data_IF_484538040297
#
_entry.id   IF_484538040297
#
_cell.length_a   1.000
_cell.length_b   1.000
_cell.length_c   1.000
_cell.angle_alpha   90.00
_cell.angle_beta   90.00
_cell.angle_gamma   90.00
#
_symmetry.space_group_name_H-M   'P 1'
#
loop_
_entity.id
_entity.type
_entity.pdbx_description
1 polymer ?
#
# COMPACT_ATOMS: atom_id res chain seq x y z
N UNK A 1 67.07 31.12 65.60
CA UNK A 1 66.83 31.90 64.93
C UNK A 1 67.02 32.38 63.74
N UNK A 2 66.01 31.40 62.90
CA UNK A 2 65.86 31.95 61.48
C UNK A 2 65.04 30.38 60.74
N UNK A 3 63.93 31.15 60.21
CA UNK A 3 62.51 30.64 59.74
C UNK A 3 63.21 30.41 58.31
N UNK A 4 63.09 29.32 57.93
CA UNK A 4 62.99 28.35 56.27
C UNK A 4 61.83 28.74 55.82
N UNK A 5 60.71 29.62 55.43
CA UNK A 5 59.84 29.51 54.56
C UNK A 5 60.20 28.25 53.25
N UNK A 6 59.63 26.97 53.64
CA UNK A 6 59.25 26.55 52.33
C UNK A 6 57.90 26.69 51.41
N UNK A 7 58.32 27.40 50.26
CA UNK A 7 57.45 27.61 48.89
C UNK A 7 56.69 26.29 48.81
N UNK A 8 55.28 25.89 48.78
CA UNK A 8 54.58 24.82 48.59
C UNK A 8 54.33 25.50 47.21
N UNK A 9 54.83 24.95 45.79
CA UNK A 9 54.37 24.95 44.61
C UNK A 9 53.25 24.28 44.08
N UNK A 10 52.08 24.27 44.34
CA UNK A 10 50.38 23.82 44.38
C UNK A 10 50.45 23.80 42.71
N UNK A 11 51.13 22.26 42.20
CA UNK A 11 50.84 22.37 40.19
C UNK A 11 49.28 22.34 40.34
N UNK A 12 48.36 23.27 39.91
CA UNK A 12 46.69 22.45 39.55
C UNK A 12 46.87 22.02 38.11
N UNK A 13 47.27 20.69 38.30
CA UNK A 13 46.57 19.57 36.88
C UNK A 13 45.21 19.65 37.02
N UNK A 14 44.40 20.90 35.88
CA UNK A 14 43.52 20.97 35.72
C UNK A 14 43.16 19.67 34.90
N UNK A 15 42.15 18.63 35.46
CA UNK A 15 41.96 17.98 34.91
C UNK A 15 40.78 18.22 34.15
N UNK A 16 41.09 18.36 32.76
CA UNK A 16 39.54 18.65 31.77
C UNK A 16 38.96 16.92 31.22
N UNK A 17 37.91 17.02 32.40
CA UNK A 17 37.15 15.87 32.25
C UNK A 17 36.07 16.20 30.74
N UNK A 18 36.71 16.13 29.38
CA UNK A 18 35.79 16.17 28.30
C UNK A 18 34.76 14.93 28.94
N UNK A 19 33.45 15.48 29.60
CA UNK A 19 32.73 14.95 29.56
C UNK A 19 31.89 14.87 27.97
N UNK A 20 32.22 13.52 27.08
CA UNK A 20 31.55 13.14 25.46
C UNK A 20 30.07 12.67 26.32
N UNK A 21 29.14 14.33 25.90
CA UNK A 21 27.99 14.23 25.94
C UNK A 21 27.63 13.42 24.81
N UNK A 22 27.75 12.11 24.47
CA UNK A 22 27.16 11.22 23.68
C UNK A 22 25.58 12.08 23.77
N UNK A 23 25.44 12.34 23.22
CA UNK A 23 23.70 12.91 22.48
C UNK A 23 23.13 11.56 22.24
N UNK A 24 22.99 11.02 23.01
CA UNK A 24 22.23 9.48 22.96
C UNK A 24 20.68 10.44 22.88
N UNK A 25 20.39 10.78 21.39
CA UNK A 25 19.16 11.04 20.98
C UNK A 25 18.21 10.05 21.48
N UNK A 26 17.23 10.88 22.62
CA UNK A 26 16.18 10.10 23.42
C UNK A 26 15.27 9.10 22.08
N UNK A 27 14.63 8.23 22.43
CA UNK A 27 13.78 7.76 21.69
C UNK A 27 12.04 8.64 21.78
N UNK A 28 11.67 9.77 20.63
CA UNK A 28 11.34 10.16 20.58
C UNK A 28 9.90 9.45 20.56
N UNK A 29 8.86 9.74 20.76
CA UNK A 29 7.88 9.03 20.60
C UNK A 29 7.38 9.55 19.61
N UNK A 30 6.47 8.66 18.30
CA UNK A 30 6.39 8.74 16.76
C UNK A 30 5.26 9.59 17.15
N UNK A 31 5.49 11.17 15.82
CA UNK A 31 3.98 12.23 15.67
C UNK A 31 3.45 10.97 14.97
N UNK A 32 1.86 10.74 14.98
CA UNK A 32 0.98 9.51 14.71
C UNK A 32 -0.10 10.75 14.23
N UNK A 33 -0.90 10.42 13.14
CA UNK A 33 -2.44 10.86 12.48
C UNK A 33 -2.71 9.80 11.96
N UNK A 34 -3.94 9.99 12.14
CA UNK A 34 -5.01 9.07 11.17
C UNK A 34 -6.09 9.90 10.25
N UNK A 35 -6.86 9.13 8.89
CA UNK A 35 -7.58 10.00 8.54
C UNK A 35 -7.90 9.15 7.70
N UNK A 36 -9.45 9.00 7.21
CA UNK A 36 -10.34 8.09 6.45
C UNK A 36 -10.03 9.01 4.38
N UNK A 37 -9.70 7.89 3.84
CA UNK A 37 -9.74 8.01 2.14
C UNK A 37 -9.76 6.63 1.78
N UNK A 38 -10.20 6.87 0.55
CA UNK A 38 -10.42 5.36 -0.19
C UNK A 38 -10.68 4.18 0.30
N UNK A 39 -12.04 4.89 1.02
CA UNK A 39 -12.87 3.73 1.90
C UNK A 39 -12.25 3.05 3.13
N UNK A 40 -11.05 3.60 3.47
CA UNK A 40 -10.35 3.07 4.83
C UNK A 40 -8.98 3.98 5.37
N UNK A 41 -9.01 3.45 6.46
CA UNK A 41 -8.11 4.26 7.67
C UNK A 41 -6.69 4.15 6.90
N UNK A 42 -6.37 5.71 6.99
CA UNK A 42 -5.08 5.92 6.20
C UNK A 42 -4.24 6.13 7.43
N UNK A 43 -3.39 5.86 8.06
CA UNK A 43 -2.46 6.21 9.10
C UNK A 43 -0.66 6.82 8.50
N UNK A 44 -0.38 7.89 9.14
CA UNK A 44 1.26 7.77 8.89
C UNK A 44 1.45 8.35 10.21
N UNK A 45 2.84 7.63 10.88
CA UNK A 45 3.46 7.46 11.97
C UNK A 45 5.25 7.90 11.69
N UNK A 46 5.37 9.51 11.71
CA UNK A 46 6.85 10.20 12.02
C UNK A 46 7.94 9.77 13.07
N UNK A 47 8.59 9.13 12.75
CA UNK A 47 9.40 8.30 14.12
C UNK A 47 10.83 9.56 13.51
N UNK A 48 11.21 9.86 12.33
CA UNK A 48 12.87 10.77 12.79
C UNK A 48 12.32 11.60 11.66
N UNK A 49 12.83 13.00 11.25
CA UNK A 49 13.30 14.03 10.22
C UNK A 49 14.25 14.81 10.39
N UNK A 50 15.05 15.40 9.34
CA UNK A 50 16.00 16.07 9.25
C UNK A 50 16.48 17.14 10.53
N UNK A 51 15.59 17.78 10.91
CA UNK A 51 15.22 19.13 11.93
C UNK A 51 13.79 18.20 12.65
N UNK A 52 13.93 17.85 13.74
CA UNK A 52 12.49 16.80 14.11
C UNK A 52 12.26 18.15 15.27
N UNK A 53 10.70 17.81 14.44
CA UNK A 53 9.55 19.24 15.42
C UNK A 53 8.42 18.73 14.77
N UNK A 54 8.02 18.45 16.61
CA UNK A 54 6.47 18.18 16.19
C UNK A 54 5.72 19.01 15.57
N UNK A 55 5.88 20.17 15.63
CA UNK A 55 4.79 21.11 14.28
C UNK A 55 5.29 20.78 12.78
N UNK A 56 6.90 20.18 12.98
CA UNK A 56 7.13 20.26 11.37
C UNK A 56 6.59 19.22 10.95
N UNK A 57 6.54 17.66 11.91
CA UNK A 57 6.16 16.67 11.23
C UNK A 57 4.49 16.81 11.49
N UNK A 58 4.07 17.22 12.09
CA UNK A 58 2.92 17.32 11.69
C UNK A 58 1.88 18.11 10.59
N UNK A 59 3.16 19.33 10.31
CA UNK A 59 2.40 19.84 8.89
C UNK A 59 2.95 18.86 7.75
N UNK A 60 3.81 18.22 7.72
CA UNK A 60 4.41 17.16 6.38
C UNK A 60 3.14 16.14 6.46
N UNK A 61 3.02 15.91 7.76
CA UNK A 61 1.81 14.57 7.61
C UNK A 61 0.58 15.31 7.25
N UNK A 62 0.21 16.60 7.18
CA UNK A 62 -1.16 17.49 7.03
C UNK A 62 -1.10 17.27 5.55
N UNK A 63 0.07 17.92 4.59
CA UNK A 63 0.58 17.62 3.08
C UNK A 63 0.39 16.26 2.65
N UNK A 64 0.68 15.30 3.35
CA UNK A 64 0.62 14.04 2.88
C UNK A 64 -0.70 13.61 2.56
N UNK A 65 -1.72 14.13 3.54
CA UNK A 65 -3.23 13.43 4.02
C UNK A 65 -3.66 14.63 2.53
N UNK A 66 -3.66 15.76 2.22
CA UNK A 66 -3.77 16.70 1.02
C UNK A 66 -3.23 15.97 -0.04
N UNK A 67 -2.03 15.75 -0.19
CA UNK A 67 -1.96 14.55 -1.42
C UNK A 67 -2.98 13.56 -1.46
N UNK A 68 -3.50 12.42 -0.12
CA UNK A 68 -4.46 11.67 -0.38
C UNK A 68 -5.77 11.89 -0.70
N UNK A 69 -6.28 13.59 -0.45
CA UNK A 69 -7.17 13.95 -0.64
C UNK A 69 -7.35 14.40 -2.20
N UNK A 70 -6.80 14.82 -2.59
CA UNK A 70 -6.03 14.89 -4.07
C UNK A 70 -6.19 14.21 -5.33
N UNK A 71 -5.60 12.79 -4.92
CA UNK A 71 -5.84 11.34 -5.60
C UNK A 71 -7.24 10.86 -5.40
N UNK A 72 -7.93 10.71 -4.65
CA UNK A 72 -9.06 10.46 -4.13
C UNK A 72 -9.87 11.43 -5.44
N UNK A 73 -9.41 12.77 -5.21
CA UNK A 73 -10.43 13.00 -6.17
C UNK A 73 -10.00 13.52 -7.72
N UNK A 74 -9.25 12.36 -8.05
CA UNK A 74 -9.15 12.59 -9.55
C UNK A 74 -9.25 10.70 -9.73
N UNK A 75 -8.91 9.83 -8.90
CA UNK A 75 -8.82 8.18 -9.39
C UNK A 75 -10.56 7.95 -8.34
N UNK A 76 -11.39 8.10 -7.58
CA UNK A 76 -12.25 7.67 -7.56
C UNK A 76 -13.14 7.13 -8.37
N UNK A 77 -13.59 6.26 -9.24
CA UNK A 77 -14.77 5.57 -9.85
C UNK A 77 -16.58 6.48 -9.48
N UNK A 78 -16.46 6.71 -8.55
CA UNK A 78 -17.69 6.49 -7.78
C UNK A 78 -18.19 8.18 -7.76
N UNK A 79 -17.14 8.86 -6.97
CA UNK A 79 -16.98 10.87 -7.02
C UNK A 79 -17.40 10.92 -7.95
N UNK A 80 -18.35 11.67 -8.32
CA UNK A 80 -19.03 12.91 -8.83
C UNK A 80 -17.34 13.79 -9.48
N UNK A 81 -17.68 13.72 -11.09
CA UNK A 81 -16.36 15.23 -11.35
C UNK A 81 -15.19 14.54 -11.29
N UNK A 82 -14.86 13.14 -10.80
CA UNK A 82 -12.99 13.00 -10.92
C UNK A 82 -12.92 12.56 -11.99
N UNK A 83 -11.77 12.23 -12.49
CA UNK A 83 -11.24 12.13 -14.16
C UNK A 83 -11.51 10.37 -14.25
N UNK A 84 -11.95 9.25 -13.49
CA UNK A 84 -11.77 8.08 -13.55
C UNK A 84 -13.77 8.07 -13.66
N UNK A 85 -14.28 8.94 -13.02
CA UNK A 85 -15.87 9.08 -12.88
C UNK A 85 -16.32 9.85 -14.34
N UNK A 86 -15.87 10.78 -14.91
CA UNK A 86 -15.69 11.27 -16.12
C UNK A 86 -15.41 10.23 -16.99
N UNK A 87 -14.20 9.63 -16.96
CA UNK A 87 -14.18 8.44 -18.33
C UNK A 87 -14.98 7.41 -18.28
N UNK A 88 -15.65 6.98 -17.30
CA UNK A 88 -16.39 5.49 -16.85
C UNK A 88 -18.19 6.59 -17.48
N UNK A 89 -18.30 7.55 -17.65
CA UNK A 89 -19.64 8.26 -18.16
C UNK A 89 -19.42 8.76 -19.50
N UNK A 90 -17.91 8.97 -20.25
CA UNK A 90 -18.09 9.53 -21.16
C UNK A 90 -18.49 8.91 -22.37
N UNK A 91 -18.82 7.70 -22.58
CA UNK A 91 -20.02 6.44 -23.57
C UNK A 91 -18.82 6.62 -24.85
N UNK A 92 -17.29 6.65 -24.11
CA UNK A 92 -16.20 6.31 -25.52
C UNK A 92 -16.15 7.86 -25.99
N UNK A 93 -16.51 9.17 -25.32
CA UNK A 93 -15.86 10.33 -26.22
C UNK A 93 -14.40 10.62 -25.06
N UNK A 94 -13.84 10.64 -26.18
CA UNK A 94 -12.33 11.12 -25.87
C UNK A 94 -12.36 12.41 -23.85
N UNK A 95 -12.08 12.10 -23.10
CA UNK A 95 -11.66 12.72 -21.72
C UNK A 95 -10.14 13.04 -21.23
N UNK A 96 -9.87 14.43 -21.20
CA UNK A 96 -8.81 15.33 -20.95
C UNK A 96 -8.35 14.70 -18.99
N UNK A 97 -7.43 14.57 -18.49
CA UNK A 97 -7.34 14.23 -17.41
C UNK A 97 -6.07 14.95 -16.73
N UNK A 98 -5.96 14.53 -15.55
CA UNK A 98 -4.44 14.96 -15.05
C UNK A 98 -3.39 14.46 -15.50
N UNK A 99 -2.63 14.47 -15.57
CA UNK A 99 -1.16 13.72 -15.88
C UNK A 99 -0.68 12.49 -14.52
N UNK A 100 -1.23 12.91 -13.46
CA UNK A 100 -1.29 11.96 -12.62
C UNK A 100 -2.25 10.41 -12.49
N UNK A 101 -3.48 11.12 -13.34
CA UNK A 101 -4.32 9.56 -13.30
C UNK A 101 -4.17 9.07 -14.80
N UNK A 102 -3.22 10.03 -15.56
CA UNK A 102 -2.88 9.19 -16.59
C UNK A 102 -1.44 7.97 -16.54
N UNK A 103 -0.81 8.59 -15.71
CA UNK A 103 0.35 7.52 -15.01
C UNK A 103 0.05 6.46 -14.47
N UNK A 104 -1.42 6.48 -13.65
CA UNK A 104 -1.84 5.02 -12.79
C UNK A 104 -2.91 4.19 -14.03
N UNK A 105 -3.23 4.80 -14.65
CA UNK A 105 -3.95 3.92 -15.64
C UNK A 105 -2.33 3.62 -16.94
N UNK A 106 -1.73 4.17 -17.08
CA UNK A 106 -0.50 3.32 -17.90
C UNK A 106 0.36 2.12 -17.09
N UNK A 107 0.36 2.62 -15.75
CA UNK A 107 0.48 1.56 -14.94
C UNK A 107 -0.51 0.44 -14.53
N UNK A 108 -1.75 0.72 -14.53
CA UNK A 108 -2.62 -0.46 -14.57
C UNK A 108 -2.63 -1.18 -15.56
N UNK A 109 -2.29 -0.64 -16.80
CA UNK A 109 -2.86 -1.32 -18.33
C UNK A 109 -1.12 -2.24 -18.32
N UNK A 110 -0.15 -2.02 -18.28
CA UNK A 110 0.85 -2.10 -17.92
C UNK A 110 0.80 -3.99 -17.32
N UNK A 111 -0.01 -3.76 -16.00
CA UNK A 111 -0.04 -4.94 -15.18
C UNK A 111 -1.59 -5.69 -16.03
N UNK A 112 -2.16 -5.01 -16.54
CA UNK A 112 -3.63 -5.76 -17.36
C UNK A 112 -2.78 -7.12 -18.32
N UNK A 113 -1.84 -5.84 -19.07
CA UNK A 113 -0.79 -6.44 -20.24
C UNK A 113 -0.17 -7.85 -19.57
N UNK A 114 0.26 -7.83 -18.53
CA UNK A 114 1.75 -8.47 -18.35
C UNK A 114 0.95 -9.83 -17.41
N UNK A 115 0.12 -9.60 -16.90
CA UNK A 115 -1.00 -10.58 -16.15
C UNK A 115 -1.75 -11.30 -16.91
N UNK A 116 -2.00 -11.25 -18.47
CA UNK A 116 -3.15 -11.84 -19.45
C UNK A 116 -4.29 -11.44 -19.30
N UNK A 117 -4.43 -10.22 -18.67
CA UNK A 117 -5.73 -9.85 -18.09
C UNK A 117 -6.75 -10.61 -16.83
N UNK A 118 -5.91 -11.37 -16.26
CA UNK A 118 -5.79 -11.99 -15.00
C UNK A 118 -6.43 -10.96 -14.29
N UNK A 119 -5.44 -9.44 -14.16
CA UNK A 119 -5.63 -8.47 -13.78
C UNK A 119 -5.87 -7.47 -14.83
N UNK A 120 -6.84 -6.36 -15.06
CA UNK A 120 -7.78 -5.92 -15.36
C UNK A 120 -8.07 -4.59 -14.94
N UNK A 121 -7.76 -3.27 -15.34
CA UNK A 121 -8.24 -2.03 -14.40
C UNK A 121 -9.84 -1.64 -15.55
N UNK A 122 -10.40 -2.86 -16.81
CA UNK A 122 -11.42 -2.02 -17.19
C UNK A 122 -12.09 -3.07 -16.22
N UNK A 123 -12.08 -3.36 -15.28
CA UNK A 123 -13.22 -4.63 -14.62
C UNK A 123 -14.46 -3.35 -14.16
N UNK A 124 -14.23 -2.39 -14.21
CA UNK A 124 -15.14 -1.42 -13.65
C UNK A 124 -17.03 -1.71 -13.66
N UNK A 125 -17.25 -2.26 -14.90
CA UNK A 125 -18.71 -2.98 -14.77
C UNK A 125 -18.94 -3.93 -14.74
N UNK A 126 -17.72 -4.73 -13.66
CA UNK A 126 -18.47 -5.78 -13.01
C UNK A 126 -18.32 -5.42 -11.59
N UNK A 127 -17.31 -4.40 -11.20
CA UNK A 127 -17.23 -4.28 -9.81
C UNK A 127 -18.41 -3.36 -9.59
N UNK A 128 -19.21 -2.83 -10.16
CA UNK A 128 -20.28 -1.84 -10.45
C UNK A 128 -21.91 -2.94 -9.93
N UNK A 129 -21.60 -4.53 -10.74
CA UNK A 129 -22.77 -5.30 -10.56
C UNK A 129 -22.91 -5.68 -8.95
N UNK A 130 -21.68 -5.81 -8.48
CA UNK A 130 -21.32 -6.35 -6.92
C UNK A 130 -21.32 -5.83 -5.49
N UNK A 131 -21.59 -4.52 -6.27
CA UNK A 131 -21.60 -3.53 -5.35
C UNK A 131 -21.56 -3.76 -3.55
N UNK A 132 -19.98 -4.51 -3.22
CA UNK A 132 -19.53 -4.37 -1.92
C UNK A 132 -19.95 -3.67 -0.49
N UNK A 133 -20.38 -2.29 -1.03
CA UNK A 133 -20.84 -1.30 -0.27
C UNK A 133 -22.19 -1.15 -0.36
N UNK A 134 -22.96 -1.65 -0.45
CA UNK A 134 -24.31 -1.64 -0.36
C UNK A 134 -24.95 -2.25 0.72
N UNK A 135 -26.10 -1.79 1.12
CA UNK A 135 -26.32 -2.19 2.83
C UNK A 135 -26.57 -3.48 2.85
N UNK A 136 -27.27 -3.97 1.34
CA UNK A 136 -27.92 -5.40 1.10
C UNK A 136 -26.72 -5.55 -0.10
N UNK A 137 -25.72 -6.54 -0.01
CA UNK A 137 -24.86 -6.80 -1.68
C UNK A 137 -25.60 -7.92 -2.09
N UNK A 138 -25.56 -7.83 -3.07
CA UNK A 138 -26.97 -9.52 -3.34
C UNK A 138 -25.89 -10.29 -4.71
N UNK A 139 -25.70 -10.85 -5.00
CA UNK A 139 -25.60 -11.88 -5.81
C UNK A 139 -25.97 -11.40 -7.63
N UNK A 140 -25.20 -11.02 -8.40
CA UNK A 140 -25.65 -10.63 -9.77
C UNK A 140 -26.15 -11.69 -10.75
N UNK A 141 -26.87 -11.63 -11.11
CA UNK A 141 -27.84 -12.67 -12.50
C UNK A 141 -26.52 -13.03 -13.67
N UNK A 142 -26.14 -14.48 -13.66
CA UNK A 142 -25.59 -14.97 -14.46
C UNK A 142 -25.50 -14.01 -15.89
N UNK A 143 -26.71 -13.66 -16.29
CA UNK A 143 -26.75 -12.89 -17.62
C UNK A 143 -26.39 -11.94 -17.47
N UNK A 144 -26.43 -10.70 -16.51
CA UNK A 144 -25.66 -9.24 -15.79
C UNK A 144 -24.21 -9.48 -15.90
N UNK A 145 -23.49 -9.92 -15.23
CA UNK A 145 -22.25 -10.35 -15.40
C UNK A 145 -21.11 -10.72 -16.79
N UNK A 146 -22.16 -12.08 -17.62
CA UNK A 146 -21.76 -12.30 -18.86
C UNK A 146 -21.66 -11.17 -19.72
N UNK A 147 -23.08 -10.03 -19.96
CA UNK A 147 -22.54 -8.98 -20.07
C UNK A 147 -21.75 -7.62 -19.59
N UNK A 148 -21.54 -7.92 -18.17
CA UNK A 148 -20.23 -6.60 -17.93
C UNK A 148 -18.98 -8.07 -18.18
N UNK A 149 -18.60 -8.66 -18.07
CA UNK A 149 -17.46 -9.53 -18.46
C UNK A 149 -16.92 -8.85 -20.22
N UNK A 150 -17.98 -8.95 -20.82
CA UNK A 150 -17.80 -8.59 -22.24
C UNK A 150 -17.64 -7.00 -22.62
N UNK A 151 -17.45 -6.21 -21.98
CA UNK A 151 -16.94 -4.73 -21.78
C UNK A 151 -15.52 -4.76 -21.09
N UNK A 152 -14.91 -5.73 -21.12
CA UNK A 152 -13.75 -6.25 -20.08
C UNK A 152 -13.12 -6.24 -21.14
N UNK A 153 -11.43 -5.79 -21.04
CA UNK A 153 -10.20 -5.71 -21.72
C UNK A 153 -9.64 -4.22 -22.05
N UNK A 154 -8.33 -5.08 -21.45
CA UNK A 154 -7.23 -3.56 -21.28
C UNK A 154 -6.80 -2.45 -22.29
N UNK A 155 -6.59 -3.39 -23.48
CA UNK A 155 -6.76 -3.13 -25.16
C UNK A 155 -7.58 -2.30 -25.57
N UNK A 156 -8.94 -1.89 -24.78
CA UNK A 156 -10.38 -0.98 -25.70
C UNK A 156 -9.47 0.38 -24.79
N UNK A 157 -8.74 0.72 -23.55
CA UNK A 157 -7.86 1.87 -23.53
C UNK A 157 -7.02 2.82 -24.25
N UNK A 158 -7.36 3.60 -25.05
CA UNK A 158 -6.26 4.29 -25.16
C UNK A 158 -6.17 5.69 -24.99
N UNK A 159 -4.57 6.03 -24.75
CA UNK A 159 -3.77 7.46 -24.50
C UNK A 159 -3.28 8.14 -25.25
N UNK A 160 -4.08 9.57 -25.68
CA UNK A 160 -3.39 10.67 -26.26
C UNK A 160 -2.48 11.94 -25.79
N UNK A 161 -1.18 11.60 -25.10
CA UNK A 161 -1.10 12.57 -24.25
C UNK A 161 -2.03 12.58 -23.19
N UNK A 162 -2.81 13.49 -22.53
CA UNK A 162 -3.26 13.40 -21.09
C UNK A 162 -5.34 12.92 -21.55
N UNK A 163 -5.29 12.41 -22.71
CA UNK A 163 -6.48 12.28 -23.34
C UNK A 163 -6.22 10.72 -23.11
N UNK A 164 -7.76 10.44 -22.66
CA UNK A 164 -8.22 8.98 -22.50
C UNK A 164 -9.44 8.61 -22.64
N UNK A 165 -9.48 7.33 -23.83
CA UNK A 165 -10.46 7.39 -24.86
C UNK A 165 -10.68 5.92 -24.17
N UNK A 166 -12.34 5.41 -24.07
CA UNK A 166 -12.73 3.98 -24.16
C UNK A 166 -13.40 3.56 -25.16
N UNK A 167 -12.76 2.38 -25.88
CA UNK A 167 -13.19 2.40 -27.88
C UNK A 167 -14.34 1.47 -27.68
N UNK A 168 -14.87 1.06 -26.73
CA UNK A 168 -15.98 0.54 -26.27
C UNK A 168 -16.85 1.02 -25.23
N UNK A 169 -17.95 1.96 -25.55
CA UNK A 169 -18.63 3.15 -24.91
C UNK A 169 -19.32 2.27 -23.16
N UNK A 170 -19.12 0.96 -23.01
CA UNK A 170 -19.30 0.16 -22.24
C UNK A 170 -18.32 -0.31 -20.98
N UNK A 171 -17.22 -0.05 -21.34
CA UNK A 171 -16.22 -0.32 -20.95
C UNK A 171 -16.03 0.92 -19.57
N UNK A 172 -15.69 -0.03 -17.99
CA UNK A 172 -15.39 0.78 -16.98
C UNK A 172 -13.86 0.91 -16.51
N UNK A 173 -13.28 1.87 -15.82
CA UNK A 173 -12.28 1.90 -14.98
C UNK A 173 -12.62 1.39 -14.26
N UNK A 174 -11.33 0.70 -13.08
CA UNK A 174 -11.23 0.54 -11.60
C UNK A 174 -10.12 0.35 -11.44
N UNK A 175 -9.56 1.36 -10.82
CA UNK A 175 -7.88 1.41 -10.53
C UNK A 175 -7.65 0.61 -8.83
N UNK A 176 -8.88 0.10 -8.33
CA UNK A 176 -8.89 -0.58 -6.91
C UNK A 176 -7.74 -1.29 -6.19
N UNK A 177 -7.27 -2.17 -7.03
CA UNK A 177 -5.92 -2.95 -7.12
C UNK A 177 -4.69 -2.59 -7.28
N UNK A 178 -4.58 -0.81 -7.53
CA UNK A 178 -3.63 -0.65 -8.20
C UNK A 178 -3.41 0.87 -7.31
N UNK A 179 -4.35 1.48 -7.27
CA UNK A 179 -4.39 3.02 -7.04
C UNK A 179 -3.85 3.13 -5.09
N UNK A 180 -3.75 2.71 -4.13
CA UNK A 180 -3.36 2.95 -3.00
C UNK A 180 -2.03 2.64 -3.36
N UNK A 181 -1.30 1.72 -3.77
CA UNK A 181 -0.61 1.33 -3.67
C UNK A 181 0.51 2.41 -4.50
N UNK A 182 0.26 3.04 -5.60
CA UNK A 182 0.42 4.07 -6.37
C UNK A 182 1.26 5.56 -5.53
N UNK A 183 -0.40 5.87 -4.37
CA UNK A 183 -0.68 7.14 -3.56
C UNK A 183 0.31 6.66 -2.68
N UNK A 184 0.88 5.69 -1.76
CA UNK A 184 1.39 5.43 -0.91
C UNK A 184 2.64 5.88 -1.08
N UNK A 185 3.61 5.30 -2.23
CA UNK A 185 4.66 6.01 -3.53
C UNK A 185 4.72 7.11 -3.09
N UNK A 186 3.36 8.07 -3.81
CA UNK A 186 3.95 9.48 -3.94
C UNK A 186 3.84 10.14 -2.32
N UNK A 187 2.86 9.87 -1.16
CA UNK A 187 2.95 10.24 -0.15
C UNK A 187 4.82 9.63 0.56
N UNK A 188 5.47 9.11 0.32
CA UNK A 188 6.61 8.58 1.06
C UNK A 188 7.15 9.45 0.23
N UNK A 189 7.32 9.58 -1.07
CA UNK A 189 8.23 10.83 -1.81
C UNK A 189 8.11 12.44 -1.22
N UNK A 190 6.59 12.61 -0.86
CA UNK A 190 6.44 13.83 -0.57
C UNK A 190 6.98 13.80 1.23
N UNK A 191 6.49 13.01 1.65
CA UNK A 191 7.24 12.89 3.39
C UNK A 191 8.73 13.16 3.40
N UNK A 192 9.26 12.58 2.29
CA UNK A 192 10.90 12.61 2.44
C UNK A 192 11.36 14.21 1.47
N UNK A 193 10.97 14.99 0.85
CA UNK A 193 10.81 15.90 0.22
C UNK A 193 10.27 17.12 1.39
N UNK A 194 9.55 16.62 2.35
CA UNK A 194 9.77 17.25 3.64
C UNK A 194 10.52 17.13 5.05
N UNK A 195 11.53 16.44 4.36
CA UNK A 195 12.84 15.98 5.11
C UNK A 195 12.70 14.94 6.31
N UNK A 196 11.71 13.99 6.06
CA UNK A 196 10.86 13.11 6.78
C UNK A 196 12.54 11.92 6.65
N UNK A 197 13.05 11.23 7.60
CA UNK A 197 14.01 10.23 6.85
C UNK A 197 13.58 9.02 7.65
N UNK A 198 12.59 8.67 8.89
CA UNK A 198 11.72 7.51 9.18
C UNK A 198 10.35 7.98 9.54
N UNK A 199 9.74 6.78 8.96
CA UNK A 199 8.02 6.78 8.81
C UNK A 199 7.74 5.55 8.23
N UNK A 200 6.35 5.34 8.67
CA UNK A 200 5.45 4.25 8.53
C UNK A 200 4.61 5.53 7.93
N UNK A 201 4.14 4.19 6.52
CA UNK A 201 2.81 5.05 6.15
C UNK A 201 1.98 3.84 5.81
N UNK A 202 0.98 3.78 6.26
CA UNK A 202 -0.63 2.64 6.24
C UNK A 202 -1.73 3.08 5.16
N UNK A 203 -1.97 2.43 4.11
CA UNK A 203 -3.02 3.42 3.43
C UNK A 203 -4.10 1.79 3.16
N UNK A 204 -4.73 1.20 4.05
CA UNK A 204 -5.38 0.61 4.02
C UNK A 204 -4.62 -1.21 3.50
N UNK A 205 -4.14 -1.80 4.08
CA UNK A 205 -3.26 -2.61 4.05
C UNK A 205 -1.75 -2.52 3.14
N UNK A 206 -1.84 -1.42 2.32
CA UNK A 206 -0.29 -0.70 1.68
C UNK A 206 0.30 0.18 2.77
N UNK A 207 1.80 -0.82 3.32
CA UNK A 207 2.20 -0.42 4.32
C UNK A 207 3.73 0.06 3.21
N UNK A 208 4.19 1.11 3.90
CA UNK A 208 5.52 1.78 3.18
C UNK A 208 6.53 2.10 4.39
N UNK A 209 7.52 2.04 4.25
CA UNK A 209 8.42 2.56 5.42
C UNK A 209 9.21 3.24 4.84
N UNK A 210 9.89 4.26 5.40
CA UNK A 210 11.17 5.33 4.96
C UNK A 210 11.64 4.94 6.08
N UNK A 211 13.12 4.47 5.67
CA UNK A 211 14.38 4.30 6.61
C UNK A 211 13.83 3.55 7.64
N UNK A 212 14.56 3.51 8.89
CA UNK A 212 14.72 2.34 10.11
C UNK A 212 14.08 3.43 11.28
N UNK A 213 13.62 2.50 12.21
CA UNK A 213 13.66 2.51 13.31
C UNK A 213 14.70 3.19 14.43
N UNK A 214 14.50 4.21 14.66
CA UNK A 214 15.65 4.20 16.00
C UNK A 214 15.57 4.04 17.06
N UNK A 215 16.01 3.22 17.97
CA UNK A 215 15.97 2.17 19.36
C UNK A 215 16.53 2.57 19.63
N UNK A 216 17.06 3.03 21.15
CA UNK A 216 18.51 2.75 22.03
C UNK A 216 19.57 3.55 21.67
N UNK A 217 19.20 4.04 20.25
CA UNK A 217 20.85 4.95 19.68
C UNK A 217 21.23 3.63 18.54
N UNK A 218 20.39 3.08 18.08
CA UNK A 218 20.89 1.76 17.35
C UNK A 218 19.45 2.14 15.88
N UNK A 219 19.41 1.77 14.83
CA UNK A 219 18.80 1.90 13.76
C UNK A 219 18.38 0.48 13.19
N UNK A 220 17.22 0.06 13.50
CA UNK A 220 16.46 -1.25 13.51
C UNK A 220 15.18 -0.92 12.86
N UNK A 221 14.82 -2.37 11.31
CA UNK A 221 14.10 -2.40 10.76
C UNK A 221 12.88 -1.92 11.31
N UNK A 222 11.78 -1.71 10.26
CA UNK A 222 10.16 -1.91 11.36
C UNK A 222 9.99 -3.18 11.00
N UNK A 223 9.10 -3.51 12.50
CA UNK A 223 8.25 -5.00 12.30
C UNK A 223 7.00 -4.69 11.79
N UNK A 224 6.30 -5.02 10.74
CA UNK A 224 4.79 -5.35 10.37
C UNK A 224 4.33 -6.33 10.44
N UNK A 225 2.98 -6.12 11.51
CA UNK A 225 2.35 -7.37 11.26
C UNK A 225 1.52 -8.03 10.75
N UNK A 226 1.57 -9.01 9.84
CA UNK A 226 0.92 -9.93 9.31
C UNK A 226 -0.87 -10.20 9.64
N UNK A 227 -1.81 -9.51 9.59
CA UNK A 227 -2.97 -9.94 9.94
C UNK A 227 -3.47 -11.40 9.78
N UNK A 228 -3.67 -12.04 10.71
CA UNK A 228 -4.30 -13.41 10.94
C UNK A 228 -5.69 -12.75 9.77
N UNK A 229 -6.20 -13.58 9.14
CA UNK A 229 -7.57 -13.41 8.23
C UNK A 229 -8.78 -13.23 9.09
N UNK A 230 -9.63 -12.95 8.96
CA UNK A 230 -11.43 -12.97 9.96
C UNK A 230 -11.07 -12.71 11.32
N UNK A 231 -9.91 -12.40 11.67
CA UNK A 231 -9.42 -11.88 12.89
C UNK A 231 -10.48 -10.27 13.57
N UNK A 232 -11.05 -10.55 14.34
CA UNK A 232 -12.04 -9.34 15.06
C UNK A 232 -11.10 -8.65 16.10
N UNK A 233 -10.13 -9.47 16.49
CA UNK A 233 -8.86 -8.95 17.64
C UNK A 233 -7.75 -8.16 17.08
N UNK A 234 -7.80 -8.30 16.05
CA UNK A 234 -6.43 -7.89 15.32
C UNK A 234 -4.99 -8.69 15.49
N UNK A 235 -5.78 -9.97 15.73
CA UNK A 235 -4.25 -11.06 15.63
C UNK A 235 -3.58 -10.61 14.52
N UNK A 236 -1.92 -10.91 14.72
CA UNK A 236 -1.10 -11.43 13.85
C UNK A 236 -1.10 -12.85 13.39
N UNK A 237 -0.09 -13.51 12.14
CA UNK A 237 -0.06 -14.68 12.42
C UNK A 237 1.88 -14.82 11.97
N UNK A 238 2.31 -13.56 12.02
CA UNK A 238 3.65 -13.52 12.01
C UNK A 238 4.11 -11.90 12.07
N UNK A 239 5.15 -11.56 11.64
CA UNK A 239 5.93 -10.35 11.37
C UNK A 239 6.91 -10.73 10.27
N UNK A 240 7.24 -9.68 9.62
CA UNK A 240 8.14 -9.07 8.20
C UNK A 240 8.95 -8.06 9.11
N UNK A 241 9.73 -8.23 8.80
CA UNK A 241 11.06 -6.78 9.22
C UNK A 241 10.92 -5.93 7.55
N UNK A 242 11.00 -5.00 7.67
CA UNK A 242 10.86 -3.86 5.98
C UNK A 242 11.79 -2.37 6.89
N UNK A 243 12.75 -2.69 6.20
CA UNK A 243 13.54 -1.12 6.28
C UNK A 243 13.92 -0.29 4.55
N UNK A 244 13.12 1.01 4.25
CA UNK A 244 13.27 1.54 2.98
C UNK A 244 12.51 0.50 2.11
N UNK A 245 11.90 -0.38 2.67
CA UNK A 245 11.15 -1.56 2.33
C UNK A 245 9.14 -1.03 2.32
N UNK A 246 8.07 -1.54 1.52
CA UNK A 246 6.57 -1.56 1.37
C UNK A 246 6.93 -3.01 1.22
N UNK A 247 5.10 -3.14 2.27
CA UNK A 247 4.39 -4.44 2.49
C UNK A 247 3.31 -4.28 2.43
N UNK A 248 2.92 -4.78 1.09
CA UNK A 248 1.39 -4.89 0.74
C UNK A 248 0.89 -5.84 1.06
N UNK A 249 -0.57 -5.96 1.59
CA UNK A 249 -1.42 -7.07 1.74
C UNK A 249 -2.61 -7.04 1.07
N UNK A 250 -3.06 -8.23 0.00
CA UNK A 250 -4.22 -8.20 -0.40
C UNK A 250 -5.34 -9.58 0.24
N UNK A 251 -6.74 -9.14 0.44
CA UNK A 251 -6.77 -10.54 0.70
C UNK A 251 -8.41 -10.47 0.92
N UNK A 252 -8.74 -11.75 0.84
CA UNK A 252 -10.39 -12.02 0.43
C UNK A 252 -11.58 -11.77 1.39
N UNK A 253 -10.74 -11.40 2.83
CA UNK A 253 -11.33 -11.33 4.02
C UNK A 253 -11.62 -9.78 4.31
N UNK A 254 -11.16 -9.18 3.44
CA UNK A 254 -11.17 -7.69 3.66
C UNK A 254 -12.40 -7.03 3.59
N UNK A 255 -12.89 -7.19 2.19
CA UNK A 255 -14.73 -7.07 1.60
C UNK A 255 -14.93 -7.96 0.91
N UNK A 256 -16.25 -8.98 1.63
CA UNK A 256 -16.85 -9.74 1.33
C UNK A 256 -18.65 -9.73 2.11
N UNK A 257 -19.18 -10.55 1.29
CA UNK A 257 -20.66 -10.73 2.13
C UNK A 257 -20.82 -12.28 1.99
N UNK A 258 -21.81 -12.68 2.77
CA UNK A 258 -22.46 -14.19 2.45
C UNK A 258 -23.91 -14.23 2.21
N UNK A 259 -23.91 -15.22 1.32
CA UNK A 259 -25.28 -15.47 0.48
C UNK A 259 -25.79 -16.95 0.51
N UNK A 260 -26.54 -17.79 0.89
CA UNK A 260 -26.48 -19.19 0.73
C UNK A 260 -25.51 -20.15 1.43
N UNK A 261 -24.65 -19.73 2.16
CA UNK A 261 -23.37 -20.13 2.78
C UNK A 261 -22.67 -20.17 1.78
N UNK A 262 -22.42 -19.32 0.64
CA UNK A 262 -21.23 -19.14 0.29
C UNK A 262 -20.91 -17.83 0.72
N UNK A 263 -19.46 -17.41 0.41
CA UNK A 263 -18.98 -16.27 0.37
C UNK A 263 -18.19 -15.75 -0.75
N UNK A 264 -18.91 -14.33 -1.23
CA UNK A 264 -18.26 -13.40 -2.19
C UNK A 264 -17.39 -12.82 -1.48
N UNK A 265 -16.49 -12.63 -2.51
CA UNK A 265 -15.15 -11.48 -2.04
C UNK A 265 -14.94 -10.30 -3.24
N UNK A 266 -14.15 -9.15 -2.68
CA UNK A 266 -14.29 -7.95 -3.96
C UNK A 266 -13.18 -8.22 -5.02
N UNK A 267 -12.38 -9.23 -4.78
CA UNK A 267 -10.90 -9.31 -5.41
C UNK A 267 -11.83 -10.50 -7.05
N UNK A 268 -12.25 -9.95 -7.86
CA UNK A 268 -12.65 -10.46 -9.18
C UNK A 268 -11.96 -11.13 -10.17
N UNK A 269 -12.71 -12.20 -10.79
CA UNK A 269 -11.70 -12.89 -12.03
C UNK A 269 -12.63 -12.41 -13.32
N UNK A 270 -11.15 -11.18 -13.83
CA UNK A 270 -12.29 -10.73 -15.06
C UNK A 270 -12.90 -11.53 -16.29
N UNK A 271 -12.43 -12.41 -16.34
CA UNK A 271 -13.02 -13.81 -17.05
C UNK A 271 -14.80 -14.41 -16.51
N UNK A 272 -14.38 -14.22 -15.62
CA UNK A 272 -15.93 -15.17 -15.37
C UNK A 272 -17.06 -14.07 -14.86
N UNK A 273 -16.63 -12.94 -14.04
CA UNK A 273 -17.22 -11.57 -13.69
C UNK A 273 -17.66 -12.37 -12.04
N UNK A 274 -17.20 -13.33 -11.84
CA UNK A 274 -17.22 -13.84 -10.00
C UNK A 274 -16.07 -13.75 -9.08
N UNK A 275 -15.93 -13.39 -8.01
CA UNK A 275 -15.22 -13.38 -6.91
C UNK A 275 -14.10 -14.86 -7.43
N UNK A 276 -12.43 -14.41 -7.43
CA UNK A 276 -11.51 -15.47 -7.64
C UNK A 276 -11.89 -16.92 -6.80
N UNK A 277 -11.95 -18.09 -7.60
CA UNK A 277 -11.67 -19.20 -7.15
C UNK A 277 -10.33 -19.63 -6.59
N UNK A 278 -9.89 -19.90 -5.81
CA UNK A 278 -8.54 -19.89 -5.27
C UNK A 278 -8.49 -20.15 -4.02
N UNK A 279 -7.08 -20.86 -3.51
CA UNK A 279 -6.88 -21.39 -2.58
C UNK A 279 -6.47 -20.32 -1.42
N UNK A 280 -5.96 -18.99 -1.96
CA UNK A 280 -5.07 -18.31 -1.48
C UNK A 280 -6.56 -16.83 -0.63
N UNK A 281 -6.37 -17.14 0.85
CA UNK A 281 -7.17 -16.27 1.49
C UNK A 281 -6.09 -14.36 1.35
N UNK A 282 -5.08 -14.68 1.91
CA UNK A 282 -4.55 -13.29 1.98
C UNK A 282 -2.60 -13.80 1.12
N UNK A 283 -2.33 -12.85 0.56
CA UNK A 283 -1.50 -12.16 -0.33
C UNK A 283 -0.14 -11.50 0.40
N UNK A 284 0.99 -11.38 1.06
CA UNK A 284 1.67 -10.58 0.91
C UNK A 284 2.99 -10.65 0.39
N UNK A 285 3.22 -9.12 -0.27
CA UNK A 285 4.30 -8.78 -0.84
C UNK A 285 5.17 -7.72 -0.50
N UNK A 286 6.52 -7.80 -0.39
CA UNK A 286 7.52 -6.89 -0.18
C UNK A 286 8.82 -6.35 -0.94
N UNK A 287 8.87 -5.24 -0.89
CA UNK A 287 9.90 -5.13 -1.61
C UNK A 287 9.98 -3.44 -1.35
N UNK A 288 11.32 -2.90 -2.69
CA UNK A 288 11.60 -1.71 -1.88
C UNK A 288 10.57 -0.47 -2.48
N UNK A 289 10.86 0.49 -1.48
CA UNK A 289 10.23 1.48 -1.33
C UNK A 289 9.95 2.14 -2.28
N UNK A 290 8.65 2.91 -3.15
CA UNK A 290 8.62 3.41 -4.53
C UNK A 290 8.12 2.09 -5.42
N UNK A 291 7.56 0.88 -4.87
CA UNK A 291 6.99 -0.53 -5.74
C UNK A 291 6.01 -0.60 -4.35
N UNK A 292 5.32 0.22 -4.09
CA UNK A 292 3.70 -0.08 -3.42
C UNK A 292 2.71 -0.49 -4.40
N UNK A 293 2.80 0.39 -5.59
CA UNK A 293 2.03 0.20 -6.74
C UNK A 293 2.26 -1.35 -7.47
N UNK A 294 3.22 -1.63 -7.86
CA UNK A 294 3.46 -3.24 -8.17
C UNK A 294 3.04 -4.09 -7.27
N UNK A 295 3.34 -3.74 -5.70
CA UNK A 295 2.85 -5.09 -4.86
C UNK A 295 1.39 -4.92 -4.93
N UNK A 296 0.71 -3.63 -5.34
CA UNK A 296 -0.85 -3.74 -4.70
C UNK A 296 -1.12 -4.17 -6.32
N UNK A 297 -1.12 -4.24 -7.49
CA UNK A 297 -1.37 -5.49 -8.56
C UNK A 297 -0.66 -6.69 -8.28
N UNK A 298 0.59 -6.73 -8.30
CA UNK A 298 0.99 -8.28 -8.31
C UNK A 298 0.09 -9.08 -6.79
N UNK A 299 -0.09 -8.81 -5.86
CA UNK A 299 -0.69 -9.36 -4.81
C UNK A 299 -2.56 -9.46 -5.14
N UNK A 300 -3.07 -8.54 -6.29
CA UNK A 300 -3.82 -9.02 -7.06
C UNK A 300 -4.11 -10.16 -7.75
N UNK A 301 -2.89 -9.91 -9.18
CA UNK A 301 -2.76 -10.82 -9.69
C UNK A 301 -2.47 -12.70 -8.86
N UNK A 302 -1.25 -12.69 -7.87
CA UNK A 302 -1.38 -14.33 -7.33
C UNK A 302 -2.23 -14.45 -6.23
N UNK A 303 -3.32 -13.30 -5.90
CA UNK A 303 -4.51 -14.45 -5.22
C UNK A 303 -5.56 -15.00 -6.33
N UNK A 304 -5.59 -14.18 -7.52
CA UNK A 304 -6.77 -14.72 -8.70
C UNK A 304 -6.13 -16.37 -9.01
N UNK A 305 -4.34 -16.18 -9.20
CA UNK A 305 -3.41 -17.16 -10.13
C UNK A 305 -3.46 -18.68 -9.03
N UNK A 306 -3.81 -18.36 -7.68
CA UNK A 306 -3.64 -19.30 -6.47
C UNK A 306 -2.41 -20.16 -6.53
N UNK A 307 -2.47 -20.59 -5.09
CA UNK A 307 -0.95 -20.32 -4.92
C UNK A 307 0.36 -21.29 -5.42
N UNK A 308 0.21 -21.97 -6.36
CA UNK A 308 0.99 -23.39 -6.79
C UNK A 308 2.05 -22.37 -7.96
N UNK A 309 1.13 -21.37 -9.03
CA UNK A 309 1.01 -20.74 -9.79
C UNK A 309 1.57 -19.37 -9.22
N UNK A 310 1.66 -18.69 -8.39
CA UNK A 310 2.00 -17.28 -7.62
C UNK A 310 3.26 -17.51 -6.95
N UNK A 311 3.67 -18.89 -6.17
CA UNK A 311 4.63 -19.19 -5.98
C UNK A 311 5.54 -19.30 -6.86
N UNK A 312 5.39 -20.27 -7.87
CA UNK A 312 6.40 -20.72 -9.26
C UNK A 312 6.48 -19.36 -9.74
N UNK A 313 6.04 -18.32 -10.00
CA UNK A 313 5.95 -16.84 -10.77
C UNK A 313 7.22 -16.24 -9.71
N UNK A 314 6.65 -16.09 -8.51
CA UNK A 314 7.60 -15.18 -7.45
C UNK A 314 8.98 -15.80 -7.01
N UNK A 315 9.15 -17.18 -7.44
CA UNK A 315 10.63 -17.38 -7.54
C UNK A 315 11.43 -17.21 -8.54
N UNK A 316 10.36 -17.30 -9.89
CA UNK A 316 11.13 -16.55 -11.00
C UNK A 316 11.27 -15.34 -10.81
N UNK A 317 10.70 -14.42 -10.46
CA UNK A 317 11.30 -13.00 -10.42
C UNK A 317 11.78 -12.92 -9.10
N UNK A 318 12.27 -13.42 -8.48
CA UNK A 318 12.82 -13.40 -6.82
C UNK A 318 12.67 -12.47 -5.69
N UNK A 319 10.70 -12.41 -6.34
CA UNK A 319 9.95 -11.81 -5.16
C UNK A 319 9.77 -12.49 -3.56
N UNK A 320 10.32 -11.24 -2.92
CA UNK A 320 9.17 -11.52 -1.63
C UNK A 320 7.65 -11.36 -1.48
N UNK A 321 7.57 -12.93 -1.06
CA UNK A 321 6.13 -13.29 -1.16
C UNK A 321 5.75 -13.98 0.35
N UNK A 322 4.72 -14.03 0.68
CA UNK A 322 3.68 -14.73 1.75
C UNK A 322 2.34 -14.77 1.48
N UNK A 323 2.15 -16.25 1.38
CA UNK A 323 0.80 -16.63 0.98
C UNK A 323 0.16 -17.43 2.55
N UNK A 324 -1.14 -16.87 2.64
CA UNK A 324 -1.91 -17.81 4.18
C UNK A 324 -2.91 -18.69 3.09
N UNK A 325 -3.31 -18.98 3.23
CA UNK A 325 -4.24 -20.63 2.53
C UNK A 325 -5.49 -20.62 2.92
N UNK A 326 -6.10 -21.39 2.68
CA UNK A 326 -7.34 -21.61 3.18
C UNK A 326 -7.79 -22.74 4.30
N UNK A 327 -6.65 -23.41 4.25
CA UNK A 327 -6.68 -24.42 5.34
C UNK A 327 -5.59 -24.04 6.59
N UNK A 328 -5.57 -23.08 6.51
CA UNK A 328 -4.98 -22.44 7.26
C UNK A 328 -2.82 -22.63 7.45
N UNK A 329 -2.50 -23.08 6.31
CA UNK A 329 -0.78 -23.24 6.12
C UNK A 329 -0.54 -22.11 5.30
N UNK A 330 0.60 -21.72 5.58
CA UNK A 330 1.30 -20.77 5.00
C UNK A 330 2.38 -21.35 3.51
N UNK A 331 2.43 -20.41 2.74
CA UNK A 331 3.74 -20.31 1.90
C UNK A 331 4.64 -19.20 1.49
N UNK A 332 5.86 -19.40 1.59
CA UNK A 332 6.73 -18.13 1.72
C UNK A 332 7.63 -18.40 0.82
N UNK A 333 8.61 -17.28 -0.05
CA UNK A 333 10.10 -17.37 -0.19
C UNK A 333 10.56 -17.13 0.71
N UNK A 334 11.84 -17.45 0.68
CA UNK A 334 12.99 -16.80 1.23
C UNK A 334 13.45 -15.76 1.29
N UNK A 335 13.33 -14.81 0.45
CA UNK A 335 13.47 -13.40 0.63
C UNK A 335 12.73 -12.36 1.46
N UNK A 336 10.73 -13.19 2.15
CA UNK A 336 10.11 -12.77 2.63
C UNK A 336 10.82 -12.29 4.25
N UNK A 337 11.05 -13.10 4.64
CA UNK A 337 12.05 -13.12 6.15
C UNK A 337 11.01 -13.06 6.58
N UNK A 338 9.79 -14.19 6.77
CA UNK A 338 8.54 -13.69 7.58
C UNK A 338 9.34 -14.94 8.88
N UNK A 339 8.72 -14.32 10.02
CA UNK A 339 8.65 -14.88 11.12
C UNK A 339 7.15 -15.31 11.60
N UNK A 340 6.97 -16.52 11.59
CA UNK A 340 5.67 -16.67 12.76
C UNK A 340 5.49 -16.42 14.10
N UNK A 341 4.63 -16.45 14.10
CA UNK A 341 3.90 -15.99 15.50
C UNK A 341 3.63 -16.89 16.63
#
# INVERSE_FOLDING_TARGET
MKRIQRAVLLSLTALFIITQAGCARKTQEPVVRQSFYFDTVCSIAVYDMAEMDEEKANAAIDEAFQLCSHYESLLSRTKEGTDIYRINQAQGAPVECDPETIRVIEKGLYYSELSGGVFDITIGKVSDLWDFHAEEPEVPSEEALQEACATVGWEKVQIEGNTVTLTDPHTHLDLGGIAKGYIADRVGENLMENGVTSAIISLGGNVSCIGDKHEDGRETPFKIGVEKPYSQESEIVGIVEASDETVVTSGVYQRYFEEDGVQYHHILNAATGYPAQTDIVGVTLKAPKGESADCDALATIYLILGSEKAMALAKENDEAIFLILSDGSFMSTEAMGFEAK
#
